data_IF_491377859140
#
_entry.id   IF_491377859140
#
_cell.length_a   1.000
_cell.length_b   1.000
_cell.length_c   1.000
_cell.angle_alpha   90.00
_cell.angle_beta   90.00
_cell.angle_gamma   90.00
#
_symmetry.space_group_name_H-M   'P 1'
#
loop_
_entity.id
_entity.type
_entity.pdbx_description
1 polymer ?
#
# COMPACT_ATOMS: atom_id res chain seq x y z
N UNK A 1 -17.78 8.47 14.24
CA UNK A 1 -17.24 7.66 12.92
C UNK A 1 -16.74 7.87 12.16
N UNK A 2 -15.58 7.92 11.99
CA UNK A 2 -14.42 7.79 10.46
C UNK A 2 -14.84 6.71 9.41
N UNK A 3 -14.73 6.80 8.31
CA UNK A 3 -14.69 5.78 7.27
C UNK A 3 -13.58 4.67 7.43
N UNK A 4 -12.60 5.39 7.19
CA UNK A 4 -11.32 4.89 7.51
C UNK A 4 -10.28 5.28 8.68
N UNK A 5 -9.56 4.29 10.04
CA UNK A 5 -8.68 4.68 10.16
C UNK A 5 -7.32 3.72 9.63
N UNK A 6 -5.99 4.61 8.87
CA UNK A 6 -5.30 4.21 9.22
C UNK A 6 -4.09 4.21 9.94
N UNK A 7 -3.28 3.53 9.59
CA UNK A 7 -1.86 3.58 10.77
C UNK A 7 -1.26 2.36 10.14
N UNK A 8 0.21 2.62 11.02
CA UNK A 8 1.33 2.06 10.25
C UNK A 8 2.69 2.40 10.39
N UNK A 9 2.95 2.55 8.88
CA UNK A 9 4.49 3.38 8.94
C UNK A 9 4.70 4.77 8.22
N UNK A 10 4.89 5.85 8.55
CA UNK A 10 5.08 7.28 8.37
C UNK A 10 6.78 7.73 8.47
N UNK A 11 7.20 7.86 7.61
CA UNK A 11 8.16 8.86 7.18
C UNK A 11 8.34 10.40 6.77
N UNK A 12 9.63 10.90 6.79
CA UNK A 12 9.58 12.29 6.34
C UNK A 12 10.55 12.19 5.04
N UNK A 13 10.25 12.10 4.16
CA UNK A 13 10.99 11.72 2.85
C UNK A 13 11.83 13.41 2.73
N UNK A 14 13.07 13.03 2.12
CA UNK A 14 14.07 14.17 1.56
C UNK A 14 14.40 13.53 0.15
N UNK A 15 13.90 14.42 -0.64
CA UNK A 15 14.00 14.79 -1.95
C UNK A 15 14.92 15.31 -2.52
N UNK A 16 16.36 15.10 -2.62
CA UNK A 16 17.35 16.12 -3.03
C UNK A 16 17.36 15.54 -4.30
N UNK A 17 17.58 17.49 -5.24
CA UNK A 17 18.04 17.55 -6.95
C UNK A 17 19.52 16.94 -6.63
N UNK A 18 19.18 16.17 -7.33
CA UNK A 18 20.70 15.53 -8.41
C UNK A 18 20.56 15.43 -9.81
N UNK A 19 21.75 16.25 -9.67
CA UNK A 19 22.37 16.18 -11.71
C UNK A 19 23.21 15.94 -11.62
N UNK A 20 23.52 14.71 -12.86
CA UNK A 20 24.49 14.16 -12.91
C UNK A 20 24.62 12.57 -12.76
N UNK A 21 25.71 12.26 -12.51
CA UNK A 21 26.26 10.83 -12.15
C UNK A 21 26.81 11.06 -10.77
N UNK A 22 25.85 10.10 -9.74
CA UNK A 22 26.12 10.60 -8.10
C UNK A 22 26.47 9.05 -7.79
N UNK A 23 27.72 8.89 -7.43
CA UNK A 23 28.24 7.39 -7.23
C UNK A 23 28.66 7.55 -5.29
N UNK A 24 28.33 6.57 -4.70
CA UNK A 24 28.79 6.38 -3.47
C UNK A 24 29.98 6.13 -3.29
N UNK A 25 31.01 7.04 -3.31
CA UNK A 25 32.40 6.81 -2.77
C UNK A 25 33.22 7.25 -2.01
N UNK A 26 33.90 6.88 -0.67
CA UNK A 26 34.27 7.17 0.52
C UNK A 26 35.11 8.27 -0.20
N UNK A 27 34.75 9.21 0.63
CA UNK A 27 35.60 10.75 0.49
C UNK A 27 35.54 11.57 -0.76
N UNK A 28 34.09 11.08 -1.29
CA UNK A 28 33.49 12.31 -1.87
C UNK A 28 32.71 12.77 -1.47
N UNK A 29 32.75 14.78 -1.95
CA UNK A 29 31.59 14.99 -1.99
C UNK A 29 30.89 15.35 -2.87
N UNK A 30 29.54 14.97 -3.17
CA UNK A 30 28.34 15.50 -4.27
C UNK A 30 27.60 17.04 -3.61
N UNK A 31 28.02 17.68 -3.97
CA UNK A 31 26.69 18.64 -4.10
C UNK A 31 25.55 18.41 -5.24
N UNK A 32 24.48 18.47 -4.29
CA UNK A 32 23.30 18.37 -4.27
C UNK A 32 22.34 19.71 -4.68
N UNK A 33 21.18 19.93 -5.37
CA UNK A 33 20.34 21.01 -5.15
C UNK A 33 19.10 21.38 -4.01
N UNK A 34 18.28 22.03 -4.30
CA UNK A 34 16.96 22.08 -3.04
C UNK A 34 16.39 20.88 -2.77
N UNK A 35 16.30 20.79 -1.77
CA UNK A 35 15.77 19.34 -1.21
C UNK A 35 13.83 19.56 -1.35
N UNK A 36 13.38 19.00 -1.81
CA UNK A 36 12.13 18.35 -1.22
C UNK A 36 11.61 17.54 0.33
N UNK A 37 10.64 18.52 0.93
CA UNK A 37 10.60 17.62 1.79
C UNK A 37 9.24 17.09 1.93
N UNK A 38 8.60 15.81 1.70
CA UNK A 38 7.15 15.37 2.16
C UNK A 38 7.12 14.33 2.89
N UNK A 39 5.76 14.25 2.98
CA UNK A 39 5.70 12.51 4.18
C UNK A 39 5.41 11.52 2.88
N UNK A 40 6.07 10.43 3.67
CA UNK A 40 5.94 9.04 3.34
C UNK A 40 5.18 7.78 4.16
N UNK A 41 5.68 6.85 3.46
CA UNK A 41 4.55 5.67 4.54
C UNK A 41 3.56 5.25 4.18
N UNK A 42 2.92 3.85 4.42
CA UNK A 42 1.08 4.05 4.56
C UNK A 42 0.32 4.83 4.82
N UNK A 43 0.57 5.36 5.95
CA UNK A 43 0.11 6.34 6.91
C UNK A 43 -0.63 7.49 6.25
N UNK A 44 0.51 8.08 5.55
CA UNK A 44 0.55 9.32 4.82
C UNK A 44 0.29 8.96 3.57
N UNK A 45 0.83 8.14 2.94
CA UNK A 45 0.42 7.97 1.04
C UNK A 45 -1.25 7.41 0.89
N UNK A 46 -1.69 6.26 1.78
CA UNK A 46 -3.06 5.81 1.72
C UNK A 46 -3.93 6.50 2.48
N UNK A 47 -3.47 7.05 3.60
CA UNK A 47 -4.37 8.28 3.96
C UNK A 47 -4.57 9.36 3.49
N UNK A 48 -3.76 9.87 3.08
CA UNK A 48 -3.66 11.16 2.28
C UNK A 48 -4.96 10.96 0.91
N UNK A 49 -4.68 9.60 0.33
CA UNK A 49 -5.27 8.94 -0.61
C UNK A 49 -6.84 8.93 -0.44
N UNK A 50 -7.09 8.54 0.55
CA UNK A 50 -8.13 7.92 0.91
C UNK A 50 -9.09 9.98 1.37
N UNK A 51 -8.36 10.14 2.13
CA UNK A 51 -8.70 11.70 2.45
C UNK A 51 -9.46 12.62 1.15
N UNK A 52 -8.64 12.44 0.21
CA UNK A 52 -9.07 13.19 -1.41
C UNK A 52 -9.88 13.00 -2.41
N UNK A 53 -9.94 11.18 -1.78
CA UNK A 53 -11.18 11.30 -2.56
C UNK A 53 -12.17 10.75 -1.60
N UNK A 54 -12.27 11.29 -0.78
CA UNK A 54 -13.39 12.21 -0.03
C UNK A 54 -13.90 11.09 1.09
N UNK A 55 -13.05 10.34 1.80
CA UNK A 55 -13.53 9.54 3.19
C UNK A 55 -13.34 10.60 3.90
N UNK A 56 -13.75 9.95 5.10
CA UNK A 56 -13.29 10.75 6.60
C UNK A 56 -12.27 9.82 6.90
N UNK A 57 -11.06 10.18 6.94
CA UNK A 57 -9.97 9.80 7.51
C UNK A 57 -9.52 9.98 8.81
N UNK A 58 -8.66 8.77 9.34
CA UNK A 58 -7.94 9.53 10.85
C UNK A 58 -6.57 8.88 10.38
N UNK A 59 -5.62 9.24 10.87
CA UNK A 59 -4.29 8.58 10.41
C UNK A 59 -3.80 8.71 11.80
N UNK A 60 -2.96 7.54 12.26
CA UNK A 60 -2.46 7.27 13.18
C UNK A 60 -0.94 6.76 12.69
N UNK A 61 -0.21 7.10 13.50
CA UNK A 61 1.49 7.01 13.59
C UNK A 61 2.72 7.32 14.58
N UNK A 62 3.34 6.96 14.78
CA UNK A 62 4.71 7.06 15.77
C UNK A 62 6.19 7.90 14.77
N UNK A 63 5.62 9.74 15.91
CA UNK A 63 6.89 10.39 15.19
C UNK A 63 7.94 10.78 16.52
N UNK A 64 8.73 11.20 16.67
CA UNK A 64 9.89 11.91 17.40
C UNK A 64 9.24 13.19 17.65
N UNK A 65 9.80 13.42 18.99
CA UNK A 65 9.59 14.96 19.39
C UNK A 65 10.61 15.76 18.45
N UNK A 66 11.39 15.67 17.40
CA UNK A 66 12.41 16.36 16.60
C UNK A 66 12.24 17.02 15.75
N UNK A 67 12.28 17.54 14.92
CA UNK A 67 12.21 18.51 13.92
C UNK A 67 11.47 17.51 13.18
N UNK A 68 11.78 16.94 12.90
CA UNK A 68 11.39 15.36 11.41
C UNK A 68 9.88 15.15 11.85
N UNK A 69 9.85 15.15 13.04
CA UNK A 69 8.67 14.34 13.42
C UNK A 69 7.30 16.02 13.28
N UNK A 70 7.92 17.14 13.54
CA UNK A 70 7.20 18.51 13.81
C UNK A 70 6.45 18.59 11.69
N UNK A 71 7.61 18.55 11.36
CA UNK A 71 7.51 18.67 10.02
C UNK A 71 6.65 17.76 9.01
N UNK A 72 6.46 16.51 9.47
CA UNK A 72 5.36 15.08 9.04
C UNK A 72 4.31 16.07 9.56
N UNK A 73 3.91 16.50 10.53
CA UNK A 73 2.39 16.94 11.57
C UNK A 73 1.83 17.90 10.07
N UNK A 74 3.11 18.93 9.97
CA UNK A 74 3.36 20.58 9.41
C UNK A 74 2.80 20.17 8.08
N UNK A 75 3.16 18.99 7.51
CA UNK A 75 2.73 18.59 6.25
C UNK A 75 1.72 18.10 5.89
N UNK A 76 1.40 17.21 6.71
CA UNK A 76 -0.26 16.35 7.27
C UNK A 76 -1.29 17.26 7.28
N UNK A 77 -0.59 18.53 7.93
CA UNK A 77 -2.10 19.30 8.24
C UNK A 77 -2.37 20.35 7.17
N UNK A 78 -1.39 20.80 6.18
CA UNK A 78 -1.33 21.64 5.05
C UNK A 78 -2.15 21.26 4.16
N UNK A 79 -2.41 19.63 4.23
CA UNK A 79 -3.70 18.81 3.19
C UNK A 79 -4.81 18.95 3.94
N UNK A 80 -4.94 18.84 4.96
CA UNK A 80 -6.13 18.92 6.13
C UNK A 80 -6.01 19.41 7.11
N UNK A 81 -6.61 20.56 7.69
CA UNK A 81 -6.44 20.60 9.05
C UNK A 81 -6.85 19.66 10.50
N UNK A 82 -5.81 19.07 11.11
CA UNK A 82 -5.93 17.93 11.87
C UNK A 82 -5.72 16.99 11.57
N UNK A 83 -5.06 16.48 10.54
CA UNK A 83 -4.27 15.36 10.13
C UNK A 83 -3.09 14.73 10.91
N UNK A 84 -2.40 15.65 11.42
CA UNK A 84 -1.42 15.65 11.87
C UNK A 84 -1.45 15.14 13.57
N UNK A 85 -2.89 15.17 14.00
CA UNK A 85 -3.27 15.73 15.60
C UNK A 85 -3.51 14.34 16.41
N UNK A 86 -3.12 12.79 15.47
CA UNK A 86 -3.30 11.26 16.22
C UNK A 86 -2.19 11.16 16.10
N UNK A 87 -0.63 11.86 15.67
CA UNK A 87 0.21 11.17 15.82
C UNK A 87 0.49 10.91 17.32
N UNK A 88 1.13 9.81 17.76
CA UNK A 88 1.97 9.53 18.87
C UNK A 88 3.25 9.62 18.66
N UNK A 89 3.51 11.67 19.31
CA UNK A 89 4.49 11.74 19.61
C UNK A 89 5.54 10.95 20.92
N UNK A 90 6.87 11.17 20.58
CA UNK A 90 7.90 10.16 21.61
C UNK A 90 8.99 10.37 21.81
N UNK A 91 9.24 10.83 22.86
CA UNK A 91 10.29 11.31 23.67
C UNK A 91 11.73 10.32 23.56
N UNK A 92 12.84 10.97 23.29
CA UNK A 92 14.21 10.26 23.29
C UNK A 92 14.13 9.82 21.84
N UNK A 93 12.91 9.36 21.68
CA UNK A 93 13.44 8.31 19.49
C UNK A 93 13.07 9.24 18.43
N UNK A 94 14.10 8.93 17.45
CA UNK A 94 14.31 9.56 16.34
C UNK A 94 13.07 9.47 15.47
N UNK A 95 12.33 10.48 14.82
CA UNK A 95 11.30 9.99 13.74
C UNK A 95 12.23 9.97 12.63
N UNK A 96 11.52 8.76 11.82
CA UNK A 96 11.81 8.28 10.39
C UNK A 96 12.02 8.71 9.29
N UNK A 97 12.96 8.60 8.54
CA UNK A 97 13.19 9.28 7.12
C UNK A 97 13.71 8.68 6.13
N UNK A 98 13.15 8.89 5.10
CA UNK A 98 13.90 7.93 3.63
C UNK A 98 14.39 9.43 2.84
N UNK A 99 16.12 9.03 2.49
CA UNK A 99 16.48 9.84 1.30
C UNK A 99 16.53 9.11 0.37
N UNK A 100 15.81 10.06 -0.68
CA UNK A 100 15.16 9.68 -2.09
C UNK A 100 16.36 9.68 -2.99
N UNK A 101 16.77 8.88 -3.56
CA UNK A 101 17.81 9.65 -4.41
C UNK A 101 17.33 8.75 -6.42
N UNK A 102 17.19 9.54 -6.89
CA UNK A 102 15.93 9.84 -8.35
C UNK A 102 17.54 10.34 -9.16
N UNK A 103 17.54 9.30 -9.54
CA UNK A 103 18.65 10.08 -10.91
C UNK A 103 18.40 9.41 -12.33
N UNK A 104 18.33 10.55 -13.44
CA UNK A 104 17.76 10.69 -14.56
C UNK A 104 18.10 9.26 -15.36
N UNK A 105 16.90 8.84 -15.58
CA UNK A 105 16.91 7.19 -16.50
C UNK A 105 17.25 5.99 -15.41
N UNK A 106 17.14 6.02 -14.20
CA UNK A 106 17.51 4.51 -13.15
C UNK A 106 16.13 4.81 -12.66
N UNK A 107 15.88 3.58 -11.74
CA UNK A 107 15.12 3.54 -10.43
C UNK A 107 15.62 4.18 -9.07
N UNK A 108 14.84 4.36 -8.54
CA UNK A 108 14.89 5.51 -7.42
C UNK A 108 15.81 4.23 -6.43
N UNK A 109 16.51 5.01 -5.09
CA UNK A 109 17.40 4.29 -4.43
C UNK A 109 17.05 5.06 -2.92
N UNK A 110 16.87 3.98 -2.34
CA UNK A 110 16.08 4.35 -0.89
C UNK A 110 17.11 4.28 0.47
N UNK A 111 17.64 5.47 1.08
CA UNK A 111 18.72 5.07 2.31
C UNK A 111 17.43 5.23 3.39
N UNK A 112 17.20 4.44 3.95
CA UNK A 112 16.06 4.52 5.33
C UNK A 112 16.34 4.42 6.19
N UNK A 113 16.11 5.01 7.28
CA UNK A 113 16.00 4.81 8.67
C UNK A 113 14.75 4.77 9.46
N UNK A 114 14.09 3.78 10.21
CA UNK A 114 12.82 3.64 10.03
C UNK A 114 12.59 4.52 11.69
N UNK A 115 13.48 4.46 12.60
CA UNK A 115 13.12 5.53 13.89
C UNK A 115 11.83 4.88 14.77
N UNK A 116 11.59 5.59 15.08
CA UNK A 116 10.78 5.33 16.03
C UNK A 116 9.22 3.99 16.20
N UNK A 117 9.08 4.42 14.42
CA UNK A 117 8.39 2.99 13.81
C UNK A 117 8.92 1.78 14.13
N UNK A 118 10.28 1.45 14.39
CA UNK A 118 10.66 0.10 15.14
C UNK A 118 9.84 -0.07 16.61
N UNK A 119 9.80 0.99 16.87
CA UNK A 119 9.09 0.64 18.38
C UNK A 119 7.50 0.87 18.35
N UNK A 120 6.91 0.93 17.67
CA UNK A 120 5.39 1.15 17.36
C UNK A 120 4.56 -0.66 17.89
N UNK A 121 3.62 -0.37 18.62
CA UNK A 121 3.25 -1.75 19.35
C UNK A 121 1.32 -1.85 18.49
N UNK A 122 0.71 -2.75 19.20
CA UNK A 122 -0.07 -2.54 19.38
C UNK A 122 -1.23 -1.30 20.00
N UNK A 123 -0.37 -1.16 21.33
CA UNK A 123 -1.20 -0.22 22.15
C UNK A 123 -0.62 1.20 21.57
N UNK A 124 -0.21 1.61 20.92
CA UNK A 124 0.14 3.03 19.84
C UNK A 124 -1.11 3.24 19.19
N UNK A 125 -2.13 2.46 18.99
CA UNK A 125 -3.28 2.40 18.47
C UNK A 125 -4.53 2.56 19.05
N UNK A 126 -4.89 3.82 19.60
CA UNK A 126 -6.35 3.79 20.90
C UNK A 126 -7.52 2.70 20.36
N UNK A 127 -8.11 2.17 21.29
CA UNK A 127 -9.22 1.03 21.51
C UNK A 127 -10.00 2.32 21.04
N UNK A 128 -10.41 3.66 21.50
CA UNK A 128 -11.41 5.01 20.80
C UNK A 128 -11.21 4.75 19.18
N UNK A 129 -9.94 4.66 18.74
CA UNK A 129 -9.64 4.71 17.11
C UNK A 129 -10.79 3.52 16.30
N UNK A 130 -10.46 2.37 16.92
CA UNK A 130 -11.13 0.97 16.48
C UNK A 130 -12.85 0.99 16.88
N UNK A 131 -13.13 1.53 17.77
CA UNK A 131 -14.24 1.45 17.65
C UNK A 131 -15.30 2.76 17.26
N UNK A 132 -14.28 3.94 16.68
CA UNK A 132 -15.48 4.58 15.98
C UNK A 132 -14.35 4.82 14.80
N UNK A 133 -14.51 3.48 13.87
CA UNK A 133 -14.17 3.32 12.58
C UNK A 133 -14.88 2.75 11.63
N UNK A 134 -15.71 2.46 10.51
CA UNK A 134 -16.27 1.39 9.55
C UNK A 134 -15.02 0.75 9.00
N UNK A 135 -13.54 0.85 9.15
CA UNK A 135 -12.46 0.07 8.00
C UNK A 135 -11.08 0.66 8.98
N UNK A 136 -10.38 -0.31 9.53
CA UNK A 136 -9.08 -0.10 9.57
C UNK A 136 -8.05 -0.31 9.01
N UNK A 137 -7.27 0.13 8.47
CA UNK A 137 -6.02 -0.51 7.55
C UNK A 137 -4.68 -0.16 8.09
N UNK A 138 -3.89 -1.14 8.18
CA UNK A 138 -2.18 -1.20 8.27
C UNK A 138 -1.33 -1.37 7.33
N UNK A 139 -0.17 -0.41 6.78
CA UNK A 139 0.75 -0.77 6.38
C UNK A 139 2.13 -0.29 6.82
N UNK A 140 2.56 -1.31 6.00
CA UNK A 140 4.13 -1.30 6.29
C UNK A 140 4.62 -2.25 7.32
N UNK A 141 4.33 -3.50 8.01
CA UNK A 141 5.13 -4.42 8.89
C UNK A 141 6.40 -4.23 8.81
N UNK A 142 7.09 -4.42 7.89
CA UNK A 142 8.41 -5.42 7.48
C UNK A 142 9.07 -4.19 7.54
N UNK A 143 8.74 -2.60 7.93
CA UNK A 143 9.97 -1.25 8.39
C UNK A 143 9.41 -1.31 9.57
N UNK A 144 9.16 -2.28 10.70
CA UNK A 144 8.06 -1.59 12.03
C UNK A 144 8.90 -2.85 12.91
N UNK A 145 9.99 -2.63 13.41
CA UNK A 145 10.23 -3.89 13.73
C UNK A 145 9.55 -4.65 15.05
N UNK A 146 8.55 -3.86 15.61
CA UNK A 146 8.09 -4.80 16.77
C UNK A 146 6.47 -5.67 16.09
N UNK A 147 5.99 -5.04 15.09
CA UNK A 147 5.35 -5.55 14.13
C UNK A 147 5.45 -7.13 13.66
N UNK A 148 6.86 -7.30 12.92
CA UNK A 148 7.25 -8.68 12.93
C UNK A 148 8.25 -9.84 13.51
N UNK A 149 8.88 -8.96 15.12
CA UNK A 149 9.15 -9.44 15.94
C UNK A 149 7.69 -10.80 16.63
N UNK A 150 9.00 -11.84 17.35
CA UNK A 150 8.28 -12.84 17.60
C UNK A 150 6.73 -13.19 16.98
N UNK A 151 7.72 -13.52 15.60
CA UNK A 151 6.74 -14.39 14.82
C UNK A 151 5.15 -13.16 14.36
N UNK A 152 5.29 -11.69 14.73
CA UNK A 152 4.07 -10.68 14.60
C UNK A 152 3.61 -10.57 15.67
N UNK A 153 3.59 -11.30 16.85
CA UNK A 153 2.43 -10.92 17.85
C UNK A 153 2.32 -9.57 17.68
N UNK A 154 2.86 -8.93 17.83
CA UNK A 154 2.14 -7.13 18.29
C UNK A 154 1.18 -7.21 17.03
N UNK A 155 1.72 -7.38 15.72
CA UNK A 155 0.71 -7.29 14.52
C UNK A 155 -0.62 -7.93 14.65
N UNK A 156 -0.74 -9.57 15.06
CA UNK A 156 -1.37 -10.42 15.27
C UNK A 156 -2.67 -9.54 16.33
N UNK A 157 -2.26 -9.30 17.23
CA UNK A 157 -2.96 -8.85 18.68
C UNK A 157 -3.77 -7.18 17.90
N UNK A 158 -2.74 -6.60 17.53
CA UNK A 158 -3.54 -5.57 16.65
C UNK A 158 -4.81 -5.47 15.78
N UNK A 159 -4.99 -6.38 14.74
CA UNK A 159 -5.39 -6.79 13.98
C UNK A 159 -6.83 -7.61 14.57
N UNK A 160 -6.60 -8.57 15.60
CA UNK A 160 -7.77 -8.54 16.75
C UNK A 160 -8.21 -8.07 17.38
N UNK A 161 -7.87 -7.00 18.19
CA UNK A 161 -8.34 -5.54 18.35
C UNK A 161 -9.33 -5.18 17.54
N UNK A 162 -8.56 -4.49 15.73
CA UNK A 162 -9.45 -3.93 15.28
C UNK A 162 -11.32 -4.74 14.99
N UNK A 163 -11.10 -6.34 14.99
CA UNK A 163 -11.98 -6.99 14.47
C UNK A 163 -13.05 -7.50 16.04
N UNK A 164 -12.51 -7.26 17.07
CA UNK A 164 -13.03 -7.01 18.38
C UNK A 164 -14.08 -5.51 18.64
N UNK A 165 -13.94 -4.71 17.99
CA UNK A 165 -14.28 -3.37 17.67
C UNK A 165 -15.58 -3.05 16.92
N UNK A 166 -15.02 -4.30 15.88
CA UNK A 166 -16.17 -4.38 14.91
C UNK A 166 -15.68 -3.64 13.90
N UNK A 167 -14.37 -3.43 13.07
CA UNK A 167 -13.71 -2.56 12.28
C UNK A 167 -13.87 -3.91 11.12
N UNK A 168 -13.85 -3.75 9.97
CA UNK A 168 -13.37 -4.27 8.59
C UNK A 168 -12.03 -3.77 8.38
N UNK A 169 -11.10 -4.80 8.19
CA UNK A 169 -9.51 -4.46 8.23
C UNK A 169 -8.77 -4.88 6.82
N UNK A 170 -7.76 -3.83 6.34
CA UNK A 170 -7.30 -4.08 5.59
C UNK A 170 -5.68 -3.97 5.83
N UNK A 171 -4.62 -4.85 5.12
CA UNK A 171 -2.96 -5.01 5.27
C UNK A 171 -2.12 -4.76 4.40
N UNK A 172 -1.53 -3.76 4.23
CA UNK A 172 -0.56 -3.69 3.33
C UNK A 172 0.72 -3.68 3.34
N UNK A 173 1.59 -4.34 2.58
CA UNK A 173 2.96 -4.51 2.79
C UNK A 173 4.06 -3.98 2.39
N UNK A 174 5.14 -4.09 2.33
CA UNK A 174 6.59 -3.45 2.07
C UNK A 174 7.17 -4.12 1.38
N UNK A 175 8.08 -4.34 0.50
CA UNK A 175 9.16 -5.46 0.61
C UNK A 175 10.36 -4.68 1.70
N UNK A 176 10.28 -6.23 2.02
CA UNK A 176 11.62 -6.05 3.48
C UNK A 176 13.13 -5.95 2.65
N UNK A 177 13.57 -5.56 3.81
CA UNK A 177 15.23 -5.33 3.17
C UNK A 177 15.61 -6.74 3.09
N UNK A 178 16.07 -7.54 2.25
CA UNK A 178 17.03 -8.78 2.23
C UNK A 178 18.22 -8.56 3.47
N UNK A 179 18.93 -7.49 3.70
CA UNK A 179 19.94 -7.77 4.49
C UNK A 179 19.61 -7.17 5.66
N UNK A 180 18.33 -6.33 6.32
CA UNK A 180 17.96 -6.59 7.45
C UNK A 180 17.09 -7.05 7.95
N UNK A 181 16.66 -7.34 9.45
CA UNK A 181 16.34 -8.23 10.21
C UNK A 181 14.88 -8.57 9.91
N UNK A 182 14.31 -7.53 9.09
CA UNK A 182 13.46 -7.82 8.24
C UNK A 182 13.13 -8.69 7.19
N UNK A 183 14.03 -8.89 6.48
CA UNK A 183 14.29 -9.56 5.52
C UNK A 183 14.37 -11.33 6.07
N UNK A 184 14.72 -11.40 7.32
CA UNK A 184 15.07 -12.76 7.69
C UNK A 184 14.01 -12.98 8.97
N UNK A 185 12.91 -12.38 8.35
CA UNK A 185 11.67 -12.76 9.57
C UNK A 185 10.84 -13.91 8.57
N UNK A 186 10.64 -14.76 9.68
CA UNK A 186 9.67 -15.99 9.07
C UNK A 186 8.03 -15.32 8.82
N UNK A 187 7.99 -15.09 7.38
CA UNK A 187 7.25 -14.49 6.84
C UNK A 187 5.75 -15.06 6.93
N UNK A 188 5.93 -16.69 6.63
CA UNK A 188 5.11 -17.20 5.90
C UNK A 188 3.87 -17.59 7.76
N UNK A 189 4.90 -17.85 8.65
CA UNK A 189 4.73 -18.17 9.70
C UNK A 189 3.66 -16.79 10.04
N UNK A 190 4.29 -15.43 9.87
CA UNK A 190 3.73 -14.46 10.33
C UNK A 190 2.20 -14.10 9.83
N UNK A 191 2.32 -14.45 8.41
CA UNK A 191 1.35 -13.71 7.53
C UNK A 191 -0.05 -15.29 8.04
N UNK A 192 0.21 -16.74 8.31
CA UNK A 192 -0.72 -17.50 8.70
C UNK A 192 -1.22 -17.01 9.81
N UNK A 193 -0.50 -16.32 10.89
CA UNK A 193 -1.20 -15.89 11.81
C UNK A 193 -1.92 -14.74 12.15
N UNK A 194 -1.57 -13.66 10.99
CA UNK A 194 -2.12 -12.24 10.94
C UNK A 194 -3.61 -12.30 9.97
N UNK A 195 -3.50 -13.23 9.08
CA UNK A 195 -4.29 -12.98 7.84
C UNK A 195 -5.72 -13.59 8.16
N UNK A 196 -6.03 -14.24 9.23
CA UNK A 196 -7.28 -14.78 9.78
C UNK A 196 -8.37 -13.70 10.60
N UNK A 197 -7.11 -12.62 10.69
CA UNK A 197 -7.64 -11.33 10.75
C UNK A 197 -8.09 -9.95 10.02
N UNK A 198 -7.45 -10.42 8.75
CA UNK A 198 -7.45 -9.39 7.38
C UNK A 198 -8.50 -9.66 6.40
N UNK A 199 -9.39 -8.60 6.45
CA UNK A 199 -10.21 -8.98 5.44
C UNK A 199 -10.05 -9.09 4.37
N UNK A 200 -9.23 -7.67 3.51
CA UNK A 200 -8.15 -7.33 2.72
C UNK A 200 -7.14 -7.37 3.02
N UNK A 201 -6.09 -8.07 2.25
CA UNK A 201 -4.82 -8.07 1.90
C UNK A 201 -4.37 -7.80 0.58
N UNK A 202 -3.74 -6.67 0.53
CA UNK A 202 -3.50 -6.14 -0.64
C UNK A 202 -1.41 -5.85 -0.75
N UNK A 203 -1.17 -7.38 -0.93
CA UNK A 203 0.72 -6.68 -1.24
C UNK A 203 0.81 -6.28 -2.78
N UNK A 204 1.87 -6.24 -2.96
CA UNK A 204 2.34 -6.30 -4.25
C UNK A 204 2.71 -8.27 -4.58
N UNK A 205 3.22 -8.16 -6.01
CA UNK A 205 3.39 -9.56 -6.45
C UNK A 205 4.80 -9.59 -5.94
N UNK A 206 5.85 -9.16 -5.92
CA UNK A 206 7.23 -8.54 -5.55
C UNK A 206 7.03 -9.19 -3.83
N UNK A 207 6.19 -8.73 -2.92
CA UNK A 207 6.23 -8.73 -1.32
C UNK A 207 6.15 -10.24 -1.47
N UNK A 208 4.87 -10.79 -2.12
CA UNK A 208 4.58 -12.14 -1.71
C UNK A 208 5.49 -12.82 -2.20
N UNK A 209 6.13 -12.74 -3.39
CA UNK A 209 7.07 -13.72 -4.13
C UNK A 209 8.27 -13.27 -2.64
N UNK A 210 8.62 -12.33 -2.14
CA UNK A 210 9.36 -12.46 -1.14
C UNK A 210 9.21 -13.23 -0.02
N UNK A 211 8.28 -13.38 0.26
CA UNK A 211 7.62 -13.82 1.98
C UNK A 211 6.73 -14.96 1.63
N UNK A 212 6.73 -15.51 0.57
CA UNK A 212 6.12 -17.00 0.41
C UNK A 212 7.13 -17.62 -0.62
N UNK A 213 8.00 -17.57 -1.51
CA UNK A 213 8.65 -17.85 -2.74
C UNK A 213 9.96 -17.44 -2.54
N UNK A 214 10.70 -17.54 -1.94
CA UNK A 214 12.20 -16.38 -1.69
C UNK A 214 13.14 -17.52 -2.68
N UNK A 215 13.24 -17.98 -2.95
CA UNK A 215 13.74 -18.33 -3.75
C UNK A 215 12.91 -18.35 -5.16
N UNK A 216 12.22 -18.10 -5.58
CA UNK A 216 11.74 -17.82 -7.01
C UNK A 216 12.01 -16.17 -6.91
N UNK A 217 11.84 -15.84 -5.86
CA UNK A 217 11.97 -14.01 -5.68
C UNK A 217 13.73 -13.75 -6.24
N UNK A 218 14.19 -14.57 -5.70
CA UNK A 218 15.79 -14.24 -6.00
C UNK A 218 16.55 -14.94 -6.99
N UNK A 219 15.81 -15.94 -7.82
CA UNK A 219 16.02 -16.14 -9.88
C UNK A 219 15.18 -14.76 -10.35
N UNK A 220 14.10 -14.42 -9.60
CA UNK A 220 14.18 -13.12 -10.69
C UNK A 220 14.26 -11.71 -10.64
N UNK A 221 15.45 -11.65 -9.47
CA UNK A 221 15.63 -10.31 -9.22
C UNK A 221 16.43 -10.16 -10.63
N UNK A 222 16.26 -8.67 -11.18
CA UNK A 222 16.70 -7.91 -12.06
C UNK A 222 16.21 -8.44 -13.27
N UNK A 223 15.14 -9.22 -13.33
CA UNK A 223 14.50 -9.56 -14.63
C UNK A 223 13.10 -8.03 -14.62
N UNK A 224 12.47 -7.81 -15.48
CA UNK A 224 11.29 -7.02 -15.65
C UNK A 224 10.51 -8.21 -15.03
N UNK A 225 9.73 -7.56 -14.03
CA UNK A 225 8.38 -8.54 -13.53
C UNK A 225 7.07 -8.14 -14.13
N UNK A 226 7.04 -7.67 -15.21
CA UNK A 226 5.63 -7.10 -16.11
C UNK A 226 5.69 -8.39 -16.94
N UNK A 227 6.58 -9.55 -16.91
CA UNK A 227 6.66 -11.19 -17.48
C UNK A 227 5.37 -12.34 -16.98
N UNK A 228 5.10 -11.89 -16.03
CA UNK A 228 5.25 -12.95 -14.71
C UNK A 228 3.68 -14.02 -15.18
N UNK A 229 3.62 -15.41 -15.44
CA UNK A 229 2.48 -15.89 -15.84
C UNK A 229 1.36 -15.59 -14.71
N UNK A 230 0.23 -15.28 -15.69
CA UNK A 230 -1.18 -15.22 -14.81
C UNK A 230 -1.71 -15.99 -13.63
N UNK A 231 -0.58 -17.33 -13.72
CA UNK A 231 -1.32 -18.38 -12.90
C UNK A 231 -0.16 -18.50 -11.68
N UNK A 232 0.69 -17.36 -11.56
CA UNK A 232 1.38 -16.78 -10.75
C UNK A 232 0.70 -16.08 -9.13
N UNK A 233 -0.19 -15.00 -9.74
CA UNK A 233 -0.79 -14.07 -8.84
C UNK A 233 -2.18 -15.10 -8.45
N UNK A 234 -2.55 -15.73 -9.37
CA UNK A 234 -3.55 -17.22 -9.15
C UNK A 234 -2.95 -17.77 -7.81
N UNK A 235 -1.87 -18.59 -7.71
CA UNK A 235 -1.62 -19.36 -6.80
C UNK A 235 -1.05 -18.16 -5.40
N UNK A 236 -1.06 -17.29 -5.59
CA UNK A 236 -0.37 -16.46 -4.48
C UNK A 236 -1.46 -16.09 -3.98
N UNK A 237 -2.44 -15.37 -4.57
CA UNK A 237 -3.38 -14.56 -4.13
C UNK A 237 -4.54 -15.79 -3.36
N UNK A 238 -4.65 -17.10 -3.79
CA UNK A 238 -4.86 -18.63 -3.34
C UNK A 238 -4.61 -18.67 -2.12
N UNK A 239 -3.54 -18.91 -2.02
CA UNK A 239 -2.42 -19.12 -0.63
C UNK A 239 -2.85 -18.35 0.57
N UNK A 240 -2.87 -17.16 -0.12
CA UNK A 240 -3.12 -15.85 1.24
C UNK A 240 -4.42 -15.85 1.65
N UNK A 241 -5.25 -16.51 0.81
CA UNK A 241 -6.99 -16.79 0.58
C UNK A 241 -7.40 -18.07 1.99
N UNK A 242 -6.15 -19.14 1.24
CA UNK A 242 -6.42 -19.91 2.51
C UNK A 242 -5.28 -19.89 3.71
N UNK A 243 -4.77 -18.94 4.26
CA UNK A 243 -4.11 -18.31 5.18
C UNK A 243 -5.44 -17.46 5.97
N UNK A 244 -6.31 -17.24 5.24
CA UNK A 244 -7.48 -16.74 6.40
C UNK A 244 -7.66 -15.56 5.66
N UNK A 245 -7.15 -14.40 4.81
CA UNK A 245 -7.79 -14.13 4.02
C UNK A 245 -9.48 -13.75 3.16
N UNK A 246 -9.76 -12.43 3.09
CA UNK A 246 -11.06 -12.70 2.45
C UNK A 246 -11.30 -12.17 1.17
N UNK A 247 -10.79 -10.90 0.94
CA UNK A 247 -10.04 -10.20 -0.66
C UNK A 247 -8.58 -10.19 -0.36
N UNK A 248 -8.01 -10.46 -1.53
CA UNK A 248 -6.46 -10.41 -2.07
C UNK A 248 -6.66 -9.80 -3.50
N UNK A 249 -6.13 -8.62 -3.07
CA UNK A 249 -5.55 -7.54 -4.26
C UNK A 249 -4.17 -7.73 -4.51
N UNK A 250 -3.70 -8.11 -5.40
CA UNK A 250 -2.22 -7.95 -5.71
C UNK A 250 -1.52 -6.90 -7.02
N UNK A 251 -0.82 -5.83 -6.21
CA UNK A 251 -0.27 -5.00 -6.89
C UNK A 251 0.50 -5.72 -8.11
N UNK A 252 0.67 -4.77 -9.37
CA UNK A 252 1.06 -5.92 -10.35
C UNK A 252 2.15 -4.72 -11.39
N UNK A 253 2.26 -3.62 -10.90
CA UNK A 253 3.01 -2.58 -11.58
C UNK A 253 2.07 -2.21 -12.73
N UNK A 254 2.98 -1.98 -13.90
CA UNK A 254 1.96 -1.67 -14.99
C UNK A 254 0.93 -2.64 -15.93
N UNK A 255 1.01 -3.83 -15.21
CA UNK A 255 -0.40 -4.41 -15.44
C UNK A 255 -1.34 -4.76 -14.70
N UNK A 256 -1.82 -3.43 -13.64
CA UNK A 256 -2.85 -2.70 -13.02
C UNK A 256 -2.81 -3.70 -11.62
N UNK A 257 -4.07 -4.32 -11.36
CA UNK A 257 -4.16 -4.75 -9.87
C UNK A 257 -5.20 -6.36 -10.20
N UNK A 258 -4.97 -6.95 -9.83
CA UNK A 258 -5.58 -8.70 -9.99
C UNK A 258 -6.16 -9.05 -8.03
N UNK A 259 -7.16 -9.60 -8.26
CA UNK A 259 -8.39 -10.00 -7.29
C UNK A 259 -8.35 -11.10 -7.53
N UNK A 260 -8.31 -11.56 -6.21
CA UNK A 260 -9.04 -12.77 -5.65
C UNK A 260 -9.70 -12.72 -4.58
N UNK A 261 -11.08 -13.09 -4.68
CA UNK A 261 -11.90 -13.18 -3.39
C UNK A 261 -12.32 -14.88 -3.11
N UNK A 262 -12.22 -14.64 -1.63
CA UNK A 262 -12.92 -16.63 -0.92
C UNK A 262 -14.45 -16.84 -1.40
N UNK A 263 -14.96 -17.71 -1.17
CA UNK A 263 -16.03 -17.71 -0.88
C UNK A 263 -17.39 -17.34 0.33
N UNK A 264 -16.31 -17.24 1.00
CA UNK A 264 -17.12 -16.60 2.32
C UNK A 264 -16.29 -15.21 2.52
N UNK A 265 -17.06 -14.31 1.96
CA UNK A 265 -17.20 -12.56 2.35
C UNK A 265 -17.54 -12.03 3.47
N UNK A 266 -18.72 -13.36 4.52
CA UNK A 266 -18.91 -12.37 5.72
C UNK A 266 -17.98 -11.63 6.69
N UNK A 267 -18.77 -10.89 7.11
CA UNK A 267 -18.28 -10.00 8.12
C UNK A 267 -17.58 -8.41 7.54
N UNK A 268 -17.54 -8.13 5.46
CA UNK A 268 -17.35 -7.42 5.78
C UNK A 268 -18.73 -6.92 4.73
N UNK A 269 -19.14 -5.98 4.71
CA UNK A 269 -20.69 -5.25 4.05
C UNK A 269 -20.63 -5.55 2.46
N UNK A 270 -20.23 -6.53 1.85
CA UNK A 270 -20.33 -6.55 0.72
C UNK A 270 -21.39 -7.62 0.12
N UNK A 271 -21.46 -7.13 -1.10
CA UNK A 271 -22.41 -7.85 -2.16
C UNK A 271 -22.38 -9.32 -2.21
N UNK A 272 -23.19 -10.37 -2.59
CA UNK A 272 -22.71 -11.52 -3.09
C UNK A 272 -21.65 -12.10 -4.35
N UNK A 273 -22.13 -10.59 -5.14
CA UNK A 273 -20.96 -10.12 -6.42
C UNK A 273 -19.24 -10.19 -5.95
N UNK A 274 -19.23 -10.11 -4.73
CA UNK A 274 -18.07 -9.80 -4.80
C UNK A 274 -17.08 -11.93 -4.16
N UNK A 275 -18.05 -12.93 -4.39
CA UNK A 275 -17.67 -13.92 -4.07
C UNK A 275 -17.00 -14.65 -5.22
N UNK A 276 -15.94 -15.47 -4.37
CA UNK A 276 -15.19 -16.36 -5.62
C UNK A 276 -14.97 -16.20 -6.79
N UNK A 277 -14.62 -14.50 -7.26
CA UNK A 277 -14.29 -13.99 -8.46
C UNK A 277 -12.28 -13.88 -8.06
N UNK A 278 -11.99 -13.96 -9.33
CA UNK A 278 -10.86 -13.85 -9.98
C UNK A 278 -10.31 -12.74 -11.23
N UNK A 279 -10.52 -11.29 -11.04
CA UNK A 279 -10.49 -10.35 -11.66
C UNK A 279 -8.95 -9.40 -11.64
N UNK A 280 -8.96 -9.17 -12.55
CA UNK A 280 -7.72 -8.32 -13.04
C UNK A 280 -8.05 -7.10 -14.04
N UNK A 281 -7.78 -5.81 -13.27
CA UNK A 281 -7.56 -4.31 -13.93
C UNK A 281 -6.25 -4.05 -14.65
N UNK A 282 -6.12 -3.60 -16.39
CA UNK A 282 -5.70 -3.27 -16.68
C UNK A 282 -5.12 -1.23 -15.85
N UNK A 283 -4.26 -1.36 -15.63
CA UNK A 283 -3.59 0.09 -15.68
C UNK A 283 -4.18 1.42 -16.80
N UNK A 284 -5.24 2.48 -16.37
CA UNK A 284 -4.77 3.59 -17.35
C UNK A 284 -3.35 4.15 -17.94
N UNK A 285 -3.54 4.19 -19.08
CA UNK A 285 -2.72 5.14 -19.44
C UNK A 285 -2.27 6.61 -19.28
N UNK A 286 -1.35 6.93 -19.04
CA UNK A 286 -0.96 8.26 -18.95
C UNK A 286 0.40 8.51 -18.92
N UNK A 287 1.11 9.60 -18.59
CA UNK A 287 2.16 10.11 -19.12
C UNK A 287 3.34 10.22 -17.03
N UNK A 288 3.74 8.97 -17.10
CA UNK A 288 4.38 8.27 -15.89
C UNK A 288 5.71 10.09 -15.97
N UNK A 289 5.47 10.72 -14.62
CA UNK A 289 6.61 11.36 -13.96
C UNK A 289 7.14 10.36 -12.68
N UNK A 290 6.52 10.12 -12.09
CA UNK A 290 6.87 8.89 -10.66
C UNK A 290 6.20 7.77 -10.57
N UNK A 291 6.65 7.14 -9.91
CA UNK A 291 5.80 5.49 -9.44
C UNK A 291 5.73 5.74 -7.85
N UNK A 292 6.61 6.34 -7.14
CA UNK A 292 6.47 6.41 -5.76
C UNK A 292 5.11 6.96 -5.25
N UNK A 293 4.55 6.17 -4.19
CA UNK A 293 3.14 5.81 -3.68
C UNK A 293 2.04 5.50 -4.54
N UNK A 294 2.49 4.92 -6.06
CA UNK A 294 1.25 4.58 -6.57
C UNK A 294 0.41 3.26 -6.40
N UNK A 295 1.10 2.49 -5.90
CA UNK A 295 0.65 1.11 -5.07
C UNK A 295 -0.16 1.88 -3.59
N UNK A 296 0.16 2.44 -3.44
CA UNK A 296 -0.80 3.17 -2.10
C UNK A 296 -2.20 3.98 -2.26
N UNK A 297 -1.18 5.11 -3.82
CA UNK A 297 -3.03 5.47 -4.31
C UNK A 297 -3.56 4.71 -4.79
N UNK A 298 -3.08 3.13 -5.11
CA UNK A 298 -4.20 1.92 -5.44
C UNK A 298 -4.85 1.66 -4.64
N UNK A 299 -4.31 1.37 -3.60
CA UNK A 299 -4.89 0.90 -2.27
C UNK A 299 -5.75 1.67 -2.12
N UNK A 300 -5.77 3.47 -2.03
CA UNK A 300 -6.77 3.95 -1.54
C UNK A 300 -8.01 3.91 -2.43
N UNK A 301 -7.47 4.00 -3.17
CA UNK A 301 -8.53 3.97 -4.82
C UNK A 301 -9.71 2.50 -4.78
N UNK A 302 -8.80 1.52 -4.15
CA UNK A 302 -9.25 0.32 -4.51
C UNK A 302 -10.28 0.02 -2.83
N UNK A 303 -9.74 1.10 -1.60
CA UNK A 303 -10.75 1.04 -0.47
C UNK A 303 -11.53 1.90 -0.72
N UNK A 304 -11.91 3.09 -1.19
CA UNK A 304 -12.57 4.28 -1.75
C UNK A 304 -13.70 3.40 -2.64
N UNK A 305 -13.40 2.32 -2.89
CA UNK A 305 -14.63 1.70 -4.16
C UNK A 305 -15.50 1.15 -3.10
N UNK A 306 -14.44 -0.34 -2.54
CA UNK A 306 -14.69 -1.04 -1.22
C UNK A 306 -15.97 -0.50 -0.30
N UNK A 307 -15.01 0.78 0.15
CA UNK A 307 -16.19 1.40 1.21
C UNK A 307 -17.07 2.10 0.67
N UNK A 308 -17.45 2.42 -0.33
CA UNK A 308 -19.00 2.99 -0.84
C UNK A 308 -19.53 1.92 -1.57
N UNK A 309 -19.52 0.74 -1.55
CA UNK A 309 -20.27 -0.19 -1.84
C UNK A 309 -20.39 -0.74 -3.43
N UNK A 310 -19.20 -0.07 -4.55
CA UNK A 310 -18.80 -0.81 -5.40
C UNK A 310 -18.92 -1.79 -5.44
N UNK A 311 -19.05 -2.44 -7.14
CA UNK A 311 -18.84 -4.13 -7.84
C UNK A 311 -17.20 -4.14 -7.36
N UNK A 312 -16.99 -5.66 -7.76
CA UNK A 312 -15.31 -5.68 -7.68
C UNK A 312 -14.74 -4.97 -8.73
N UNK A 313 -14.89 -5.21 -9.64
CA UNK A 313 -14.90 -4.34 -11.30
C UNK A 313 -14.52 -3.13 -10.67
N UNK A 314 -15.36 -2.15 -10.54
CA UNK A 314 -15.44 -1.00 -10.43
C UNK A 314 -14.16 -0.60 -9.39
N UNK A 315 -14.81 -0.97 -8.08
CA UNK A 315 -12.69 -0.93 -7.33
C UNK A 315 -11.90 -1.19 -7.89
N UNK A 316 -11.29 -2.17 -8.31
CA UNK A 316 -10.59 -2.61 -8.98
C UNK A 316 -10.16 -1.34 -9.67
N UNK A 317 -11.24 -0.91 -10.41
CA UNK A 317 -11.04 0.56 -11.72
C UNK A 317 -10.40 1.68 -10.99
N UNK A 318 -10.99 1.70 -9.66
CA UNK A 318 -11.03 3.04 -8.98
C UNK A 318 -9.67 2.85 -8.33
N UNK A 319 -8.94 1.71 -7.72
CA UNK A 319 -7.54 1.41 -7.77
C UNK A 319 -6.60 1.97 -8.45
N UNK A 320 -6.61 1.23 -9.72
CA UNK A 320 -6.10 1.40 -10.78
C UNK A 320 -5.79 2.81 -11.63
N UNK A 321 -7.08 3.46 -11.58
CA UNK A 321 -7.36 4.89 -11.56
C UNK A 321 -6.53 5.72 -10.75
N UNK A 322 -7.11 5.95 -9.34
CA UNK A 322 -6.23 6.64 -8.39
C UNK A 322 -4.52 6.01 -8.52
N UNK A 323 -3.61 4.88 -8.97
CA UNK A 323 -2.49 4.80 -8.99
C UNK A 323 -2.62 5.24 -10.52
N UNK A 324 -3.06 5.63 -11.56
CA UNK A 324 -2.59 6.07 -12.47
C UNK A 324 -2.78 7.68 -12.50
N UNK A 325 -3.34 8.01 -11.91
CA UNK A 325 -3.54 9.71 -11.80
C UNK A 325 -2.02 10.11 -10.52
N UNK A 326 -1.43 9.29 -9.86
CA UNK A 326 -0.41 9.46 -8.32
C UNK A 326 0.63 9.48 -9.75
N UNK A 327 0.91 8.50 -10.52
CA UNK A 327 2.12 8.59 -11.46
C UNK A 327 1.96 9.39 -12.61
N UNK A 328 1.10 10.63 -12.84
CA UNK A 328 1.69 11.81 -13.45
C UNK A 328 2.30 13.19 -12.58
N UNK A 329 2.89 12.49 -11.66
CA UNK A 329 3.64 13.68 -10.82
C UNK A 329 4.65 13.21 -9.98
N UNK A 330 5.78 13.80 -9.62
CA UNK A 330 7.21 12.82 -9.01
C UNK A 330 6.62 12.24 -7.60
N UNK A 331 5.73 12.92 -7.04
CA UNK A 331 5.74 12.46 -5.41
C UNK A 331 4.33 11.82 -5.15
N UNK A 332 3.85 11.49 -3.82
CA UNK A 332 3.02 10.39 -3.90
C UNK A 332 1.79 10.66 -3.90
N UNK A 333 1.30 12.00 -3.23
CA UNK A 333 0.39 12.86 -3.02
C UNK A 333 -0.38 13.60 -3.83
N UNK A 334 0.83 14.62 -4.65
CA UNK A 334 -0.11 15.61 -5.36
C UNK A 334 -0.87 15.17 -6.77
N UNK A 335 -0.41 14.08 -7.15
CA UNK A 335 -0.84 13.68 -8.15
C UNK A 335 -2.42 12.77 -8.11
N UNK A 336 -2.54 12.91 -7.02
CA UNK A 336 -4.22 11.99 -6.36
C UNK A 336 -5.00 13.31 -6.44
N UNK A 337 -6.13 12.89 -7.03
CA UNK A 337 -7.39 13.60 -7.51
C UNK A 337 -8.44 13.20 -6.80
N UNK A 338 -9.53 14.30 -6.54
CA UNK A 338 -10.97 14.11 -5.97
C UNK A 338 -11.05 12.98 -6.71
N UNK A 339 -12.44 12.16 -6.19
CA UNK A 339 -13.60 11.09 -6.35
C UNK A 339 -13.80 11.48 -7.62
N UNK A 340 -15.04 12.86 -7.88
CA UNK A 340 -15.36 13.04 -8.53
C UNK A 340 -14.76 13.17 -10.32
N UNK A 341 -13.36 13.89 -10.03
CA UNK A 341 -12.61 14.16 -11.09
C UNK A 341 -12.08 12.30 -11.56
N UNK A 342 -11.85 11.72 -10.98
CA UNK A 342 -11.54 10.47 -11.03
C UNK A 342 -12.50 9.81 -11.53
N UNK A 343 -13.65 9.75 -11.16
CA UNK A 343 -14.85 8.98 -11.95
C UNK A 343 -15.09 9.67 -12.95
N UNK A 344 -15.10 11.18 -13.53
CA UNK A 344 -15.36 11.89 -14.70
C UNK A 344 -14.28 11.18 -15.88
N UNK A 345 -13.39 11.11 -15.40
CA UNK A 345 -12.34 10.28 -15.89
C UNK A 345 -12.56 8.99 -17.03
N UNK A 346 -12.78 8.14 -15.75
CA UNK A 346 -13.17 6.78 -16.00
C UNK A 346 -14.34 6.73 -17.11
N UNK A 347 -15.37 7.42 -16.48
CA UNK A 347 -16.41 7.42 -17.58
C UNK A 347 -16.04 8.33 -18.58
N UNK A 348 -15.36 8.97 -18.97
CA UNK A 348 -15.16 9.72 -19.82
C UNK A 348 -13.87 9.24 -21.16
N UNK A 349 -14.05 7.47 -20.90
CA UNK A 349 -13.35 6.35 -21.93
C UNK A 349 -12.16 6.68 -21.78
N UNK A 350 -10.94 6.79 -20.60
CA UNK A 350 -9.74 6.96 -19.89
C UNK A 350 -9.08 5.18 -20.78
N UNK A 351 -8.40 5.53 -22.23
CA UNK A 351 -7.31 4.71 -22.25
C UNK A 351 -6.82 3.33 -21.40
N UNK A 352 -6.86 2.76 -21.60
CA UNK A 352 -5.93 1.45 -20.73
C UNK A 352 -4.77 0.85 -21.44
N UNK A 353 -3.49 0.37 -20.96
CA UNK A 353 -2.60 -0.68 -21.07
C UNK A 353 -3.02 -1.81 -21.29
N UNK A 354 -2.51 -2.58 -22.88
CA UNK A 354 -3.03 -3.24 -23.25
C UNK A 354 -2.20 -4.47 -22.03
N UNK A 355 -3.01 -5.29 -21.90
CA UNK A 355 -2.65 -6.46 -20.83
C UNK A 355 -3.00 -7.75 -21.84
N UNK A 356 -2.21 -8.57 -21.71
CA UNK A 356 -2.25 -10.19 -22.40
C UNK A 356 -2.31 -11.06 -21.43
N UNK A 357 -3.14 -11.79 -21.23
CA UNK A 357 -3.61 -13.26 -20.28
C UNK A 357 -4.08 -13.99 -21.27
N UNK A 358 -4.10 -15.31 -20.94
CA UNK A 358 -4.37 -16.30 -21.02
C UNK A 358 -5.50 -16.54 -21.64
N UNK A 359 -5.97 -17.79 -22.58
CA UNK A 359 -7.20 -18.00 -23.29
C UNK A 359 -8.16 -18.19 -21.91
N UNK A 360 -7.94 -18.20 -20.75
CA UNK A 360 -8.98 -18.63 -19.61
C UNK A 360 -9.66 -17.29 -19.07
N UNK A 361 -8.66 -16.60 -19.64
CA UNK A 361 -9.01 -14.65 -19.17
C UNK A 361 -10.57 -14.01 -20.50
N UNK A 362 -11.44 -13.12 -19.48
CA UNK A 362 -12.00 -12.21 -20.79
C UNK A 362 -12.48 -11.46 -20.42
N UNK A 363 -11.84 -10.53 -21.35
CA UNK A 363 -12.67 -9.12 -20.94
C UNK A 363 -13.82 -8.46 -21.07
N UNK A 364 -14.24 -7.78 -20.13
CA UNK A 364 -15.74 -7.56 -19.45
C UNK A 364 -15.76 -6.22 -20.10
N UNK A 365 -17.25 -6.18 -20.46
CA UNK A 365 -18.03 -4.11 -20.32
C UNK A 365 -16.88 -3.21 -19.73
N UNK A 366 -16.70 -3.45 -18.57
CA UNK A 366 -15.78 -2.53 -17.45
C UNK A 366 -14.67 -2.30 -17.85
N UNK A 367 -14.33 -3.17 -18.58
CA UNK A 367 -12.51 -2.96 -18.94
C UNK A 367 -11.64 -3.74 -18.09
N UNK A 368 -12.37 -4.82 -16.96
CA UNK A 368 -11.15 -5.39 -16.49
C UNK A 368 -11.51 -6.83 -17.12
N UNK A 369 -10.70 -7.85 -17.00
CA UNK A 369 -10.71 -9.05 -17.03
C UNK A 369 -10.97 -9.77 -16.15
N UNK A 370 -12.11 -11.30 -16.35
CA UNK A 370 -12.51 -12.15 -15.73
C UNK A 370 -12.11 -13.50 -16.05
N UNK A 371 -11.69 -13.99 -14.98
CA UNK A 371 -11.47 -15.62 -15.25
C UNK A 371 -12.79 -16.48 -15.25
N UNK A 372 -13.01 -17.81 -16.45
CA UNK A 372 -13.32 -18.12 -16.29
C UNK A 372 -13.17 -19.86 -15.78
N UNK A 373 -14.23 -20.03 -14.79
CA UNK A 373 -13.32 -21.17 -14.08
C UNK A 373 -13.56 -22.47 -14.70
N UNK A 374 -14.80 -22.51 -15.68
CA UNK A 374 -15.44 -23.35 -16.37
C UNK A 374 -14.30 -24.35 -17.60
N UNK A 375 -12.98 -23.89 -17.70
CA UNK A 375 -11.88 -24.20 -18.61
C UNK A 375 -10.57 -24.51 -18.38
#
# INVERSE_FOLDING_TARGET
MFDAVVAGHICLDIIPELSGHVAFEPGRLVEAGPATLSTGGAVSNTGLALTKLGLKTRLIGKVGRGPFGRTICEILDSHQPGLGASMSVVEGEGTSYTIVVSLSGHDRMFLHSPGCNSTFTSDDVPDEALANTRHFHFGYPPLMAGMFANDGEELVRLFRRAKEHGASTSLDMSLPDADAPSGRADWETILKRVLPYVDVFVPSIEELLFMLERQTFEQLRGVVWSGLPSGAFERLATRALQMGAKVVGIKAGSRGLFLRTSKNVEGLDLGPEWRDRSVWAPCYCVEVVGTTGAGDATIGGFLKGLLSGMSPEDSLNAGVASGACCCEQPDAVSGIRSWEETETRIESGWPRIPLVLGREWRLTPKGVYERDEAK
#
